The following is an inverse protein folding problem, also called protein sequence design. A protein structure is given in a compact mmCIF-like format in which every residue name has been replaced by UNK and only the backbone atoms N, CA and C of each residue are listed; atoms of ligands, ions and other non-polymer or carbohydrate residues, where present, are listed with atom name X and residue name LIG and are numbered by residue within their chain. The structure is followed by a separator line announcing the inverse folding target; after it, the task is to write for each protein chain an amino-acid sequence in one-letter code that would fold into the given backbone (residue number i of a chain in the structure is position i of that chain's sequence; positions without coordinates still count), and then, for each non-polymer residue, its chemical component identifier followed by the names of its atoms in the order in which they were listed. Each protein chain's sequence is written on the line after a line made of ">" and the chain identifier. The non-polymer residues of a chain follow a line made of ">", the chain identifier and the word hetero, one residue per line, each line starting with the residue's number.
data_IF_180296066364
#
_entry.id   IF_180296066364
#
_cell.length_a   1.000
_cell.length_b   1.000
_cell.length_c   1.000
_cell.angle_alpha   90.00
_cell.angle_beta   90.00
_cell.angle_gamma   90.00
#
_symmetry.space_group_name_H-M   'P 1'
#
loop_
_entity.id
_entity.type
_entity.pdbx_description
1 polymer ?
#
# COMPACT_ATOMS: atom_id res chain seq x y z
N UNK A 1 -34.55 -14.52 -5.25
CA UNK A 1 -33.10 -14.73 -5.70
C UNK A 1 -32.61 -12.57 -5.90
N UNK A 2 -31.84 -12.23 -4.51
CA UNK A 2 -31.37 -10.99 -4.39
C UNK A 2 -30.02 -10.99 -4.96
N UNK A 3 -29.79 -10.31 -6.02
CA UNK A 3 -28.22 -10.40 -6.74
C UNK A 3 -27.83 -9.50 -6.04
N UNK A 4 -26.78 -9.96 -5.10
CA UNK A 4 -25.79 -9.67 -4.09
C UNK A 4 -24.42 -8.70 -5.48
N UNK A 5 -24.84 -7.07 -5.31
CA UNK A 5 -23.63 -6.90 -6.87
C UNK A 5 -22.47 -7.09 -5.96
N UNK A 6 -21.69 -8.08 -6.88
CA UNK A 6 -20.43 -8.58 -7.15
C UNK A 6 -19.78 -7.17 -7.31
N UNK A 7 -19.01 -6.47 -6.12
CA UNK A 7 -18.18 -5.27 -6.26
C UNK A 7 -17.12 -5.78 -7.79
N UNK A 8 -17.43 -5.03 -8.70
CA UNK A 8 -16.57 -4.76 -9.64
C UNK A 8 -15.07 -5.38 -9.16
N UNK A 9 -13.99 -6.15 -9.65
CA UNK A 9 -12.62 -6.83 -9.61
C UNK A 9 -11.51 -5.66 -9.96
N UNK A 10 -12.53 -5.04 -11.39
CA UNK A 10 -11.52 -3.73 -11.92
C UNK A 10 -11.19 -2.23 -11.07
N UNK A 11 -12.68 -2.38 -10.38
CA UNK A 11 -12.37 -1.37 -9.35
C UNK A 11 -11.87 -1.54 -8.35
N UNK A 12 -11.50 -2.57 -7.60
CA UNK A 12 -10.73 -3.28 -6.58
C UNK A 12 -9.59 -3.02 -7.09
N UNK A 13 -8.94 -3.15 -7.98
CA UNK A 13 -7.68 -3.02 -8.79
C UNK A 13 -7.24 -1.44 -8.99
N UNK A 14 -7.96 -1.10 -9.66
CA UNK A 14 -7.62 0.69 -9.92
C UNK A 14 -7.86 1.27 -8.42
N UNK A 15 -8.56 1.04 -7.65
CA UNK A 15 -8.98 2.11 -6.48
C UNK A 15 -7.46 1.71 -5.77
N UNK A 16 -7.20 0.38 -5.21
CA UNK A 16 -6.27 -0.21 -4.66
C UNK A 16 -4.76 0.36 -5.30
N UNK A 17 -4.38 0.49 -6.58
CA UNK A 17 -3.51 0.58 -6.73
C UNK A 17 -3.52 2.55 -7.14
N UNK A 18 -4.37 3.08 -6.93
CA UNK A 18 -4.09 4.77 -7.03
C UNK A 18 -4.03 5.03 -5.68
N UNK A 19 -4.75 4.57 -4.54
CA UNK A 19 -4.14 4.61 -3.13
C UNK A 19 -3.13 4.84 -2.59
N UNK A 20 -2.62 3.03 -3.37
CA UNK A 20 -1.21 2.99 -2.64
C UNK A 20 -0.02 3.65 -3.32
N UNK A 21 0.15 3.71 -4.17
CA UNK A 21 1.06 4.66 -5.28
C UNK A 21 1.17 6.06 -4.69
N UNK A 22 -0.04 6.63 -4.35
CA UNK A 22 -0.31 8.10 -3.93
C UNK A 22 0.35 8.03 -2.06
N UNK A 23 -0.03 6.88 -1.59
CA UNK A 23 0.41 6.81 -0.09
C UNK A 23 2.16 6.47 0.12
N UNK A 24 2.93 5.83 -0.96
CA UNK A 24 3.65 5.79 -0.96
C UNK A 24 5.01 6.50 -1.38
N UNK A 25 4.08 7.08 -2.29
CA UNK A 25 5.26 8.63 -2.41
C UNK A 25 5.40 9.72 -1.45
N UNK A 26 6.98 9.29 -1.31
CA UNK A 26 7.50 10.13 -0.10
C UNK A 26 7.74 9.29 1.02
N UNK A 27 7.22 7.99 0.91
CA UNK A 27 7.19 6.74 1.82
C UNK A 27 8.71 6.89 2.53
N UNK A 28 9.40 6.02 3.47
CA UNK A 28 10.25 5.65 3.99
C UNK A 28 10.72 4.46 3.14
N UNK A 29 9.76 3.62 2.50
CA UNK A 29 10.22 2.53 1.92
C UNK A 29 10.79 3.20 0.00
N UNK A 30 9.90 4.09 -0.05
CA UNK A 30 11.04 5.34 -1.36
C UNK A 30 12.00 5.36 -1.30
N UNK A 31 12.61 5.89 -0.04
CA UNK A 31 13.63 6.40 0.48
C UNK A 31 14.42 5.35 0.77
N UNK A 32 14.23 4.38 1.01
CA UNK A 32 15.00 3.04 1.00
C UNK A 32 15.63 2.41 -0.15
N UNK A 33 14.03 2.17 -0.92
CA UNK A 33 14.44 1.96 -2.32
C UNK A 33 15.69 2.32 -3.07
N UNK A 34 15.68 4.31 -2.87
CA UNK A 34 16.28 5.26 -3.39
C UNK A 34 18.03 4.69 -2.56
N UNK A 35 18.23 4.83 -1.73
CA UNK A 35 19.72 4.34 -0.88
C UNK A 35 20.12 3.16 -1.18
N UNK A 36 18.78 1.84 -1.67
CA UNK A 36 19.74 0.52 -2.00
C UNK A 36 20.14 0.77 -3.35
N UNK A 37 19.44 1.41 -4.06
CA UNK A 37 20.03 1.78 -5.14
C UNK A 37 21.29 2.78 -5.41
N UNK A 38 21.27 3.47 -4.74
CA UNK A 38 22.23 4.49 -5.04
C UNK A 38 23.45 3.77 -4.21
N UNK A 39 23.77 2.56 -3.25
CA UNK A 39 24.53 1.70 -2.64
C UNK A 39 25.23 1.22 -3.93
N UNK A 40 23.89 0.10 -4.26
CA UNK A 40 24.85 -0.94 -5.64
C UNK A 40 24.61 -0.62 -6.51
N UNK A 41 23.69 0.06 -7.15
CA UNK A 41 24.33 0.62 -8.26
C UNK A 41 23.65 -0.41 -9.08
N UNK A 42 22.56 -1.33 -8.71
CA UNK A 42 22.49 -2.63 -9.57
C UNK A 42 21.03 -2.69 -9.77
N UNK A 43 20.01 -2.11 -10.32
CA UNK A 43 18.33 -1.63 -10.63
C UNK A 43 17.64 -2.76 -10.55
N UNK A 44 18.15 -3.63 -11.63
CA UNK A 44 17.04 -5.01 -11.87
C UNK A 44 17.26 -5.96 -10.60
N UNK A 45 18.37 -6.43 -9.61
CA UNK A 45 17.88 -7.12 -8.84
C UNK A 45 17.10 -6.65 -7.49
N UNK A 46 17.36 -5.49 -7.29
CA UNK A 46 16.96 -4.00 -6.72
C UNK A 46 15.16 -4.21 -6.60
N UNK A 47 14.49 -4.02 -7.91
CA UNK A 47 13.43 -3.73 -8.50
C UNK A 47 12.59 -5.17 -8.36
N UNK A 48 13.03 -6.59 -8.75
CA UNK A 48 12.32 -7.78 -8.20
C UNK A 48 12.56 -7.95 -6.97
N UNK A 49 13.30 -7.85 -6.00
CA UNK A 49 13.71 -8.11 -4.62
C UNK A 49 12.48 -6.46 -3.88
N UNK A 50 12.39 -5.84 -4.26
CA UNK A 50 11.13 -5.01 -3.98
C UNK A 50 9.75 -5.72 -4.52
N UNK A 51 9.57 -6.24 -5.30
CA UNK A 51 8.44 -6.56 -6.20
C UNK A 51 7.86 -8.35 -5.35
N UNK A 52 8.73 -8.56 -5.24
CA UNK A 52 8.71 -9.91 -4.14
C UNK A 52 8.35 -9.45 -2.72
N UNK A 53 9.24 -8.93 -1.72
CA UNK A 53 8.76 -8.44 -0.83
C UNK A 53 7.11 -8.10 -1.12
N UNK A 54 7.07 -7.03 -1.60
CA UNK A 54 5.65 -6.18 -1.83
C UNK A 54 4.56 -7.28 -2.28
N UNK A 55 4.72 -8.35 -2.78
CA UNK A 55 4.09 -9.60 -3.36
C UNK A 55 3.61 -10.01 -1.94
N UNK A 56 4.88 -10.69 -1.09
CA UNK A 56 4.68 -11.43 0.22
C UNK A 56 3.79 -10.14 1.48
N UNK A 57 4.49 -8.91 1.28
CA UNK A 57 3.68 -8.52 2.49
C UNK A 57 2.18 -8.25 2.32
N UNK A 58 1.53 -7.89 0.78
CA UNK A 58 0.55 -7.46 0.44
C UNK A 58 -0.44 -8.68 0.10
N UNK A 59 0.19 -9.98 -0.29
CA UNK A 59 -0.88 -11.34 -0.25
C UNK A 59 -0.69 -11.41 1.05
N UNK A 60 -0.49 -11.47 2.51
CA UNK A 60 -0.15 -11.83 3.86
C UNK A 60 -1.49 -10.37 4.57
N UNK A 61 -1.56 -9.75 3.95
CA UNK A 61 -2.32 -8.31 4.51
C UNK A 61 -4.02 -8.64 3.88
N UNK A 62 -3.46 -9.18 2.59
CA UNK A 62 -4.95 -9.24 1.97
C UNK A 62 -5.53 -10.57 2.38
N UNK A 63 -4.98 -11.51 2.71
CA UNK A 63 -5.04 -12.91 3.23
C UNK A 63 -5.98 -12.62 4.82
N UNK A 64 -5.49 -11.71 5.34
CA UNK A 64 -5.56 -11.18 6.80
C UNK A 64 -6.85 -10.46 6.44
N UNK A 65 -7.25 -9.67 5.56
CA UNK A 65 -8.38 -8.76 5.04
C UNK A 65 -9.37 -9.91 4.99
N UNK A 66 -9.14 -10.44 4.17
CA UNK A 66 -10.29 -11.76 3.76
C UNK A 66 -10.57 -12.53 5.17
N UNK A 67 -9.76 -12.95 5.53
CA UNK A 67 -10.32 -13.65 7.30
C UNK A 67 -10.72 -12.88 7.89
N UNK A 68 -10.51 -11.35 8.07
CA UNK A 68 -11.58 -10.97 9.04
C UNK A 68 -13.00 -11.04 8.24
N UNK A 69 -12.99 -10.78 7.23
CA UNK A 69 -14.64 -10.89 6.96
C UNK A 69 -15.51 -11.97 6.98
N UNK A 70 -14.68 -13.05 6.83
CA UNK A 70 -15.40 -14.23 7.66
C UNK A 70 -15.65 -14.62 9.26
N UNK A 71 -15.20 -13.36 9.88
CA UNK A 71 -15.14 -13.58 11.28
C UNK A 71 -16.39 -12.45 12.18
N UNK A 72 -16.58 -11.52 11.73
CA UNK A 72 -16.98 -10.29 11.71
C UNK A 72 -18.64 -10.38 10.62
N UNK A 73 -19.52 -9.52 11.45
CA UNK A 73 -20.51 -9.23 11.16
C UNK A 73 -20.56 -8.00 9.79
N UNK A 74 -21.60 -8.05 9.04
CA UNK A 74 -21.26 -7.04 7.57
C UNK A 74 -21.63 -5.50 8.22
N UNK A 75 -22.42 -5.28 10.06
CA UNK A 75 -22.57 -4.08 10.48
C UNK A 75 -20.94 -4.03 11.23
N UNK A 76 -20.27 -4.90 12.24
CA UNK A 76 -19.17 -4.72 12.29
C UNK A 76 -18.13 -4.25 11.93
N UNK A 77 -18.60 -5.18 10.55
CA UNK A 77 -17.13 -4.54 9.33
C UNK A 77 -17.11 -3.13 8.57
N UNK A 78 -18.05 -2.78 8.52
CA UNK A 78 -18.74 -1.36 7.73
C UNK A 78 -18.08 -0.25 8.95
N UNK A 79 -18.06 -0.64 10.29
CA UNK A 79 -17.89 0.44 11.15
C UNK A 79 -16.51 0.33 11.12
N UNK A 80 -15.57 -1.02 11.34
CA UNK A 80 -14.34 -0.69 11.51
C UNK A 80 -13.47 -0.75 10.26
N UNK A 81 -14.18 -1.10 9.04
CA UNK A 81 -13.21 -0.24 7.77
C UNK A 81 -13.51 0.94 7.64
N UNK A 82 -14.78 1.73 7.83
CA UNK A 82 -14.98 3.45 8.01
C UNK A 82 -14.24 3.75 8.44
N UNK A 83 -13.80 3.34 9.90
CA UNK A 83 -13.28 3.59 11.18
C UNK A 83 -11.42 3.49 10.73
N UNK A 84 -11.14 2.51 10.31
CA UNK A 84 -9.68 2.74 9.77
C UNK A 84 -9.56 3.51 8.55
N UNK A 85 -10.24 3.67 7.28
CA UNK A 85 -9.71 4.71 6.60
C UNK A 85 -9.51 6.24 7.24
N UNK A 86 -10.40 6.56 8.03
CA UNK A 86 -10.32 7.24 8.44
C UNK A 86 -9.17 7.76 9.51
N UNK A 87 -8.46 6.57 9.96
CA UNK A 87 -7.35 6.42 10.57
C UNK A 87 -6.27 6.50 9.58
N UNK A 88 -6.28 6.03 8.64
CA UNK A 88 -5.24 6.00 7.56
C UNK A 88 -5.22 7.02 6.82
N UNK A 89 -6.31 8.05 6.75
CA UNK A 89 -6.43 9.47 6.27
C UNK A 89 -5.51 10.18 7.49
N UNK A 90 -5.72 10.52 8.34
CA UNK A 90 -5.01 11.29 9.67
C UNK A 90 -3.03 10.43 9.21
N UNK A 91 -3.17 9.17 9.38
CA UNK A 91 -1.78 8.74 9.53
C UNK A 91 -0.86 9.03 8.22
N UNK A 92 -1.43 9.25 6.78
CA UNK A 92 -1.22 9.73 6.02
C UNK A 92 -0.59 11.11 5.51
N UNK A 93 -1.10 11.68 6.41
CA UNK A 93 -0.81 13.75 6.50
C UNK A 93 0.48 13.79 7.53
N UNK A 94 1.18 12.15 8.37
CA UNK A 94 1.93 12.22 9.14
C UNK A 94 3.66 11.73 8.14
N UNK A 95 4.47 12.69 8.87
CA UNK A 95 5.86 12.06 7.94
C UNK A 95 6.49 10.85 8.43
N UNK A 96 6.50 9.91 7.60
CA UNK A 96 7.65 8.94 8.09
C UNK A 96 9.05 9.54 8.24
N UNK A 97 9.50 8.75 9.46
CA UNK A 97 11.27 8.92 9.48
C UNK A 97 11.80 7.54 9.08
N UNK A 98 12.60 7.75 7.83
CA UNK A 98 13.68 6.60 8.02
C UNK A 98 15.01 6.81 8.82
N UNK A 99 14.90 5.23 9.61
CA UNK A 99 15.63 5.36 10.47
C UNK A 99 17.05 4.25 9.27
N UNK A 100 18.08 4.96 8.88
CA UNK A 100 19.07 4.32 8.49
C UNK A 100 19.95 2.71 9.45
N UNK A 101 19.39 2.93 10.66
CA UNK A 101 20.13 1.22 11.28
C UNK A 101 18.56 0.41 10.69
N UNK A 102 17.43 0.63 10.21
CA UNK A 102 16.51 -0.55 9.48
C UNK A 102 17.15 -1.03 8.24
N UNK A 103 18.54 -0.51 7.61
CA UNK A 103 19.03 -0.99 6.22
C UNK A 103 20.12 -1.89 6.93
N UNK A 104 19.84 -2.93 7.13
CA UNK A 104 20.80 -4.11 7.75
C UNK A 104 21.45 -4.29 6.10
N UNK A 105 22.34 -3.98 6.08
CA UNK A 105 23.44 -4.61 4.81
C UNK A 105 24.11 -5.80 4.92
N UNK A 106 23.48 -6.58 4.89
CA UNK A 106 23.77 -8.22 5.35
C UNK A 106 24.88 -9.11 4.30
N UNK A 107 25.31 -9.92 4.32
CA UNK A 107 25.91 -10.79 3.71
C UNK A 107 25.07 -11.63 2.26
N UNK A 108 23.43 -11.32 2.29
CA UNK A 108 22.54 -11.62 1.08
C UNK A 108 22.93 -11.36 -0.38
N UNK A 109 24.09 -10.61 -0.68
CA UNK A 109 23.88 -10.02 -2.04
C UNK A 109 23.07 -8.83 -2.52
N UNK A 110 22.90 -8.53 -3.47
CA UNK A 110 21.76 -7.01 -3.76
C UNK A 110 20.48 -7.46 -3.64
N UNK A 111 20.13 -8.28 -3.93
CA UNK A 111 18.33 -9.25 -3.99
C UNK A 111 18.37 -9.58 -2.61
N UNK A 112 19.01 -10.46 -1.80
CA UNK A 112 18.62 -10.12 -0.80
C UNK A 112 18.66 -9.47 0.80
N UNK A 113 19.47 -9.07 0.18
CA UNK A 113 19.86 -7.65 1.39
C UNK A 113 18.72 -6.53 1.11
N UNK A 114 17.92 -6.47 -0.70
CA UNK A 114 17.04 -5.13 -0.75
C UNK A 114 15.79 -6.34 -0.41
N UNK A 115 15.69 -7.72 -0.63
CA UNK A 115 14.07 -8.19 0.38
C UNK A 115 13.88 -8.40 1.31
N UNK A 116 15.53 -8.44 2.25
CA UNK A 116 14.93 -9.02 3.57
C UNK A 116 14.73 -7.60 4.01
N UNK A 117 15.17 -6.17 3.97
CA UNK A 117 15.14 -4.88 4.52
C UNK A 117 14.02 -4.50 4.29
N UNK A 118 13.64 -4.86 2.67
CA UNK A 118 12.33 -4.07 2.46
C UNK A 118 10.93 -4.92 3.00
N UNK A 119 11.37 -6.16 3.12
CA UNK A 119 10.29 -7.01 3.48
C UNK A 119 9.56 -6.25 5.21
N UNK A 120 10.76 -6.03 5.95
CA UNK A 120 10.78 -5.73 7.24
C UNK A 120 10.52 -4.55 7.28
N UNK A 121 10.79 -3.47 6.63
CA UNK A 121 10.23 -2.30 6.50
C UNK A 121 8.95 -1.83 5.94
N UNK A 122 8.29 -2.86 5.25
CA UNK A 122 6.97 -2.64 4.81
C UNK A 122 6.18 -3.69 6.07
N UNK A 123 6.39 -4.20 6.89
CA UNK A 123 5.53 -5.22 7.78
C UNK A 123 4.86 -4.11 9.20
N UNK A 124 3.62 -4.30 8.84
CA UNK A 124 3.29 -2.80 9.86
C UNK A 124 3.23 -1.96 9.19
N UNK A 125 3.37 -1.74 7.73
CA UNK A 125 2.89 0.44 7.43
C UNK A 125 1.58 0.41 6.96
N UNK A 126 1.63 1.68 6.69
CA UNK A 126 -0.04 1.98 6.20
C UNK A 126 0.02 1.60 4.99
N UNK A 127 0.51 1.09 4.07
CA UNK A 127 0.09 0.42 2.83
C UNK A 127 -0.33 -0.76 3.09
N UNK A 128 0.49 -1.98 4.05
CA UNK A 128 0.01 -3.07 4.81
C UNK A 128 -1.33 -3.13 5.28
N UNK A 129 -1.66 -1.77 6.03
CA UNK A 129 -3.01 -1.70 6.77
C UNK A 129 -4.35 -1.43 5.86
N UNK A 130 -3.71 -0.42 4.79
CA UNK A 130 -4.38 -0.35 3.41
C UNK A 130 -4.82 -1.38 2.89
N UNK A 131 -3.91 -2.35 2.92
CA UNK A 131 -4.13 -3.11 2.02
C UNK A 131 -5.26 -4.72 2.42
N UNK A 132 -5.00 -4.78 3.63
CA UNK A 132 -5.89 -5.37 4.87
C UNK A 132 -7.40 -5.10 4.61
N UNK A 133 -7.42 -3.57 4.58
CA UNK A 133 -8.72 -2.74 4.69
C UNK A 133 -9.37 -2.84 3.54
N UNK A 134 -9.02 -2.98 2.28
CA UNK A 134 -9.21 -2.92 1.04
C UNK A 134 -9.26 -4.00 0.51
N UNK A 135 -8.71 -5.09 1.21
CA UNK A 135 -9.08 -6.65 0.90
C UNK A 135 -10.42 -7.35 1.38
N UNK A 136 -10.68 -6.19 2.99
CA UNK A 136 -12.01 -6.68 3.33
C UNK A 136 -12.82 -6.00 3.07
N UNK A 137 -12.85 -4.72 2.11
CA UNK A 137 -13.94 -4.07 1.71
C UNK A 137 -14.34 -4.63 0.51
N UNK A 138 -14.23 -4.58 -0.53
CA UNK A 138 -14.06 -5.43 -1.62
C UNK A 138 -13.91 -7.18 -1.65
N UNK A 139 -14.17 -7.46 -0.58
CA UNK A 139 -13.87 -9.11 -0.91
C UNK A 139 -13.35 -9.91 -1.91
N UNK A 140 -12.31 -9.14 -2.89
CA UNK A 140 -11.62 -9.17 -3.84
C UNK A 140 -9.78 -9.06 -3.46
N UNK A 141 -9.44 -10.21 -3.02
CA UNK A 141 -8.10 -10.98 -2.82
C UNK A 141 -7.07 -10.64 -3.69
N UNK A 142 -6.94 -10.89 -4.86
CA UNK A 142 -6.12 -11.25 -5.95
C UNK A 142 -6.48 -9.96 -6.67
N UNK A 143 -7.65 -8.98 -7.03
CA UNK A 143 -7.31 -7.66 -7.58
C UNK A 143 -6.90 -7.25 -6.49
N UNK A 144 -6.91 -6.61 -5.66
CA UNK A 144 -6.76 -5.38 -4.55
C UNK A 144 -5.03 -6.20 -3.98
N UNK A 145 -4.18 -7.14 -4.02
CA UNK A 145 -2.82 -7.57 -3.79
C UNK A 145 -2.29 -7.26 -5.04
N UNK A 146 -2.97 -7.41 -6.44
CA UNK A 146 -2.25 -6.62 -7.87
C UNK A 146 -2.03 -5.46 -7.78
N UNK A 147 -2.89 -4.73 -7.42
CA UNK A 147 -3.37 -3.71 -6.96
C UNK A 147 -2.21 -2.55 -6.38
N UNK A 148 -2.39 -3.38 -5.06
CA UNK A 148 -1.85 -2.58 -4.04
C UNK A 148 -0.12 -2.58 -4.34
N UNK A 149 0.52 -3.98 -4.98
CA UNK A 149 1.28 -4.11 -5.75
C UNK A 149 1.87 -3.48 -7.03
N UNK A 150 1.23 -3.06 -7.96
CA UNK A 150 1.20 -2.02 -8.86
C UNK A 150 1.58 -0.61 -8.53
N UNK A 151 0.66 -0.16 -7.15
CA UNK A 151 0.61 0.92 -6.66
C UNK A 151 2.14 1.06 -6.14
N UNK A 152 2.67 0.31 -5.58
CA UNK A 152 4.10 0.33 -4.21
C UNK A 152 5.02 0.21 -5.60
N UNK A 153 5.54 -0.63 -7.01
CA UNK A 153 6.12 -0.48 -7.94
C UNK A 153 5.79 1.07 -8.45
N UNK A 154 4.60 1.54 -9.09
CA UNK A 154 4.76 2.65 -8.86
C UNK A 154 5.27 3.96 -8.50
N UNK A 155 5.42 3.73 -7.38
CA UNK A 155 6.16 4.69 -6.44
C UNK A 155 7.86 4.55 -6.35
N UNK A 156 8.20 3.16 -5.94
CA UNK A 156 9.42 2.62 -6.03
C UNK A 156 10.42 2.33 -7.38
N UNK A 157 9.56 2.05 -8.37
CA UNK A 157 10.92 1.93 -9.43
C UNK A 157 11.13 3.22 -10.15
N UNK A 158 10.36 3.90 -9.84
CA UNK A 158 11.12 5.36 -10.55
C UNK A 158 12.12 6.21 -9.93
N UNK A 159 12.36 5.76 -7.98
CA UNK A 159 13.01 6.11 -7.35
C UNK A 159 14.37 5.16 -7.49
N UNK A 160 14.16 3.84 -7.38
CA UNK A 160 15.08 3.14 -7.97
C UNK A 160 16.43 3.49 -8.98
N UNK A 161 14.88 3.97 -10.23
CA UNK A 161 15.69 3.80 -11.55
C UNK A 161 16.67 5.12 -11.83
N UNK A 162 15.86 6.90 -11.00
CA UNK A 162 16.56 7.98 -11.61
C UNK A 162 17.08 8.55 -10.37
N UNK A 163 17.21 8.17 -9.34
CA UNK A 163 17.18 8.39 -7.81
C UNK A 163 16.59 9.77 -7.53
N UNK A 164 18.26 10.17 -7.55
CA UNK A 164 18.87 11.79 -7.36
C UNK A 164 17.68 12.90 -7.95
N UNK A 165 17.42 12.56 -9.32
CA UNK A 165 16.89 13.63 -10.62
C UNK A 165 15.30 13.32 -10.19
N UNK A 166 14.73 12.87 -9.34
CA UNK A 166 13.13 12.90 -9.44
C UNK A 166 12.96 13.63 -7.47
N UNK A 167 14.02 12.54 -6.56
CA UNK A 167 13.70 13.08 -5.09
C UNK A 167 13.42 14.67 -4.70
N UNK A 168 13.64 15.89 -5.24
CA UNK A 168 13.66 17.11 -4.93
C UNK A 168 12.54 18.05 -5.58
N UNK A 169 11.29 16.89 -6.64
CA UNK A 169 10.56 17.75 -7.40
C UNK A 169 9.01 17.29 -7.79
N UNK A 170 9.08 16.06 -6.50
CA UNK A 170 7.36 15.88 -5.99
C UNK A 170 6.76 16.24 -5.16
N UNK A 171 5.65 17.74 -5.19
CA UNK A 171 5.16 17.74 -3.89
C UNK A 171 4.63 16.80 -3.32
N UNK A 172 5.44 15.98 -2.38
CA UNK A 172 5.29 15.13 -1.76
C UNK A 172 3.80 15.40 -0.23
N UNK A 173 3.75 16.52 0.24
CA UNK A 173 2.81 17.41 1.14
C UNK A 173 1.05 17.22 0.44
N UNK A 174 1.29 17.49 -0.84
CA UNK A 174 0.18 17.23 -1.80
C UNK A 174 -0.32 16.25 -2.24
N UNK A 175 0.21 15.40 -2.27
CA UNK A 175 0.27 13.66 -2.84
C UNK A 175 -0.12 13.01 -1.32
N UNK A 176 0.31 13.24 -0.39
CA UNK A 176 -0.62 12.39 0.42
C UNK A 176 -1.90 13.61 1.14
N UNK A 177 -1.82 14.96 0.71
CA UNK A 177 -3.20 15.65 1.29
C UNK A 177 -4.00 14.83 0.07
N UNK A 178 -3.60 14.35 -1.13
CA UNK A 178 -4.64 14.24 -1.96
C UNK A 178 -5.32 12.36 -1.99
N UNK A 179 -4.08 11.71 -0.99
CA UNK A 179 -4.11 10.15 -0.81
C UNK A 179 -4.86 10.48 0.44
N UNK A 180 -5.15 11.50 1.24
CA UNK A 180 -5.99 11.58 2.60
C UNK A 180 -7.15 11.87 2.46
N UNK A 181 -7.87 12.49 1.60
CA UNK A 181 -9.25 12.88 1.08
C UNK A 181 -9.50 11.68 0.63
N UNK A 182 -8.65 10.75 -0.35
CA UNK A 182 -9.66 9.77 -0.66
C UNK A 182 -9.93 8.58 0.53
N UNK A 183 -9.17 8.87 1.28
CA UNK A 183 -9.23 7.41 2.25
C UNK A 183 -10.65 8.35 3.44
N UNK A 184 -10.71 9.71 3.65
CA UNK A 184 -11.57 10.21 4.20
C UNK A 184 -13.08 9.89 3.54
N UNK A 185 -12.86 10.24 2.27
CA UNK A 185 -14.20 9.77 0.96
C UNK A 185 -14.28 8.21 1.16
N UNK A 186 -13.48 7.47 1.38
CA UNK A 186 -13.40 5.83 1.21
C UNK A 186 -13.95 5.67 2.71
N UNK A 187 -14.15 6.23 3.97
CA UNK A 187 -14.51 5.93 5.33
C UNK A 187 -15.75 6.73 4.99
N UNK A 188 -16.18 7.59 4.69
CA UNK A 188 -17.38 8.12 4.94
C UNK A 188 -18.16 7.33 4.38
N UNK A 189 -17.75 7.41 2.89
CA UNK A 189 -18.83 6.26 2.39
C UNK A 189 -19.41 5.09 2.79
N UNK A 190 -18.28 4.26 3.43
CA UNK A 190 -18.35 3.07 4.21
C UNK A 190 -19.22 2.94 5.56
N UNK A 191 -18.71 4.54 6.11
CA UNK A 191 -19.80 4.58 7.87
C UNK A 191 -21.29 4.49 6.84
N UNK A 192 -21.21 5.87 5.94
CA UNK A 192 -23.34 5.83 5.09
C UNK A 192 -23.78 4.75 4.76
N UNK A 193 -22.65 3.41 4.23
CA UNK A 193 -23.38 2.17 3.69
C UNK A 193 -23.56 2.73 2.22
N UNK A 194 -23.20 4.13 1.64
CA UNK A 194 -22.85 4.30 0.52
C UNK A 194 -21.94 3.25 -0.85
N UNK A 195 -20.99 2.24 0.07
CA UNK A 195 -20.46 1.79 -0.90
C UNK A 195 -21.27 0.55 -1.44
N UNK A 196 -22.55 0.41 -1.86
CA UNK A 196 -23.36 -0.13 -2.29
C UNK A 196 -23.32 0.51 -3.75
N UNK A 197 -23.68 1.68 -3.70
CA UNK A 197 -23.57 2.84 -5.03
C UNK A 197 -22.67 3.13 -5.45
N UNK A 198 -21.78 3.15 -4.84
CA UNK A 198 -20.54 3.99 -5.08
C UNK A 198 -19.10 2.64 -5.76
N UNK A 199 -19.44 1.41 -5.73
CA UNK A 199 -18.48 0.49 -6.17
C UNK A 199 -17.62 -0.19 -4.87
N UNK A 200 -17.49 0.73 -3.78
CA UNK A 200 -16.79 0.97 -2.38
C UNK A 200 -17.54 -0.15 -1.65
#
# INVERSE_FOLDING_TARGET
>A
MSGHGEKNPMDAFLVSTGIVALAEIGDKTQLLAFILAAKFRKPVPIILAVLIATIANHAFAGALGAWITSLVTPEILRWVLGISFIAMAIWTLIPDKFDESEAKFGRFGVFGTTLLTFFLAEMGDKTQVATVALAAQYHAFLPVVAGTTLGMMIANVPAVLLGDRIAGRIPVRLVHAVAAVIFVILGVATLLGAGKSLGV
#
